data_IF_415218687814
#
_entry.id   IF_415218687814
#
_cell.length_a   1.000
_cell.length_b   1.000
_cell.length_c   1.000
_cell.angle_alpha   90.00
_cell.angle_beta   90.00
_cell.angle_gamma   90.00
#
_symmetry.space_group_name_H-M   'P 1'
#
loop_
_entity.id
_entity.type
_entity.pdbx_description
1 polymer ?
#
# COMPACT_ATOMS: atom_id res chain seq x y z
N UNK A 1 -11.29 18.40 -4.56
CA UNK A 1 -12.49 17.49 -3.48
C UNK A 1 -11.91 16.98 -2.67
N UNK A 2 -12.52 15.77 -1.81
CA UNK A 2 -11.97 15.38 -0.19
C UNK A 2 -12.53 14.11 -1.06
N UNK A 3 -11.52 13.07 -1.21
CA UNK A 3 -12.36 11.31 -0.96
C UNK A 3 -12.22 10.57 0.23
N UNK A 4 -12.56 9.87 0.80
CA UNK A 4 -12.37 8.97 1.74
C UNK A 4 -12.29 7.63 1.75
N UNK A 5 -10.99 6.54 2.57
CA UNK A 5 -11.13 5.43 1.75
C UNK A 5 -12.14 4.98 2.27
N UNK A 6 -12.57 3.75 1.37
CA UNK A 6 -13.24 2.66 1.95
C UNK A 6 -13.32 1.75 3.03
N UNK A 7 -11.96 1.23 3.16
CA UNK A 7 -11.43 0.18 4.07
C UNK A 7 -10.87 0.98 5.36
N UNK A 8 -10.56 2.44 5.70
CA UNK A 8 -10.19 2.62 6.97
C UNK A 8 -10.69 3.91 7.44
N UNK A 9 -11.26 4.99 6.70
CA UNK A 9 -12.09 6.16 6.71
C UNK A 9 -11.07 7.18 6.49
N UNK A 10 -9.91 7.24 6.14
CA UNK A 10 -9.18 8.32 6.31
C UNK A 10 -9.44 9.15 5.19
N UNK A 11 -9.45 10.74 5.13
CA UNK A 11 -9.14 11.64 4.13
C UNK A 11 -8.43 11.58 3.22
N UNK A 12 -8.24 11.61 2.25
CA UNK A 12 -7.32 11.81 0.91
C UNK A 12 -8.04 12.98 -0.14
N UNK A 13 -7.05 13.18 -1.13
CA UNK A 13 -6.59 14.25 -1.93
C UNK A 13 -8.00 13.55 -3.08
N UNK A 14 -8.55 14.43 -3.83
CA UNK A 14 -9.36 14.04 -5.06
C UNK A 14 -7.71 13.35 -6.34
N UNK A 15 -6.61 13.73 -6.14
CA UNK A 15 -5.89 13.18 -7.12
C UNK A 15 -5.10 11.85 -6.71
N UNK A 16 -5.50 11.40 -5.25
CA UNK A 16 -4.64 9.77 -4.61
C UNK A 16 -4.92 9.22 -5.20
N UNK A 17 -4.15 8.12 -5.75
CA UNK A 17 -4.82 6.37 -6.22
C UNK A 17 -4.40 6.19 -5.34
N UNK A 18 -3.77 5.87 -4.58
CA UNK A 18 -4.02 5.29 -3.03
C UNK A 18 -4.10 5.72 -1.62
N UNK A 19 -4.58 4.79 -0.68
CA UNK A 19 -4.56 5.43 0.47
C UNK A 19 -3.33 5.92 1.15
N UNK A 20 -3.31 7.25 1.39
CA UNK A 20 -2.08 7.80 2.67
C UNK A 20 -1.85 6.82 3.97
N UNK A 21 -2.99 6.54 4.11
CA UNK A 21 -3.15 5.54 5.45
C UNK A 21 -2.63 4.07 5.59
N UNK A 22 -3.19 3.53 4.63
CA UNK A 22 -3.80 2.21 4.30
C UNK A 22 -2.97 1.63 3.43
N UNK A 23 -2.43 2.21 2.28
CA UNK A 23 -1.84 2.30 0.83
C UNK A 23 -3.14 1.73 0.00
N UNK A 24 -4.52 0.80 0.26
CA UNK A 24 -5.62 0.40 -0.40
C UNK A 24 -6.01 1.45 -1.69
N UNK A 25 -5.62 1.33 -3.02
CA UNK A 25 -6.42 1.76 -3.86
C UNK A 25 -7.28 2.39 -3.62
N UNK A 26 -7.44 3.71 -3.86
CA UNK A 26 -8.86 4.41 -4.00
C UNK A 26 -10.25 4.97 -5.19
N UNK A 27 -9.16 4.45 -6.01
CA UNK A 27 -9.70 4.42 -7.75
C UNK A 27 -10.34 2.86 -7.60
N UNK A 28 -11.46 1.96 -7.86
CA UNK A 28 -12.23 0.91 -8.16
C UNK A 28 -12.25 1.32 -9.79
N UNK A 29 -10.97 1.33 -10.19
CA UNK A 29 -10.86 0.82 -11.54
C UNK A 29 -10.96 -0.52 -11.74
N UNK A 30 -11.96 -1.30 -12.48
CA UNK A 30 -11.84 -2.80 -12.13
C UNK A 30 -10.79 -3.83 -12.72
N UNK A 31 -9.37 -3.35 -12.50
CA UNK A 31 -8.22 -4.08 -12.86
C UNK A 31 -7.76 -4.88 -11.51
N UNK A 32 -7.44 -5.72 -11.43
CA UNK A 32 -6.37 -6.36 -10.69
C UNK A 32 -6.63 -6.54 -9.05
N UNK A 33 -7.41 -7.65 -8.24
CA UNK A 33 -7.01 -8.52 -7.23
C UNK A 33 -5.22 -9.03 -7.84
N UNK A 34 -4.51 -7.97 -7.59
CA UNK A 34 -2.84 -8.44 -7.40
C UNK A 34 -2.87 -8.21 -5.89
N UNK A 35 -2.43 -8.91 -5.26
CA UNK A 35 -1.92 -9.00 -4.02
C UNK A 35 -0.11 -8.32 -4.20
N UNK A 36 -0.62 -7.48 -3.88
CA UNK A 36 0.59 -5.85 -3.24
C UNK A 36 0.86 -6.07 -2.18
N UNK A 37 1.66 -7.40 -1.96
CA UNK A 37 2.25 -7.44 -0.49
C UNK A 37 3.07 -6.17 0.06
N UNK A 38 2.30 -6.28 1.58
CA UNK A 38 3.68 -5.54 2.09
C UNK A 38 4.68 -5.86 1.89
N UNK A 39 5.57 -5.33 1.40
CA UNK A 39 7.07 -5.36 1.45
C UNK A 39 7.38 -4.04 1.92
N UNK A 40 7.78 -4.17 3.71
CA UNK A 40 8.70 -3.72 4.17
C UNK A 40 10.07 -4.08 3.30
N UNK A 41 11.22 -3.19 2.68
CA UNK A 41 11.90 -3.86 2.52
C UNK A 41 12.92 -3.60 3.90
N UNK A 42 13.27 -4.06 4.72
CA UNK A 42 13.79 -4.74 5.45
C UNK A 42 14.94 -5.60 5.29
N UNK A 43 15.55 -5.62 4.50
CA UNK A 43 16.93 -6.53 4.25
C UNK A 43 17.49 -6.41 5.46
N UNK A 44 18.02 -6.99 5.83
CA UNK A 44 18.72 -8.94 5.77
C UNK A 44 19.26 -9.70 6.54
N UNK A 45 18.84 -11.09 6.80
CA UNK A 45 19.18 -11.84 7.25
C UNK A 45 20.79 -11.93 7.18
N UNK A 46 21.75 -11.52 8.41
CA UNK A 46 22.91 -11.86 8.35
C UNK A 46 23.35 -12.62 8.81
N UNK A 47 23.45 -14.24 7.78
CA UNK A 47 23.94 -15.35 7.89
C UNK A 47 25.37 -15.13 7.99
N UNK A 48 25.75 -15.73 8.98
CA UNK A 48 27.69 -15.90 9.74
C UNK A 48 28.37 -16.76 8.00
N UNK A 49 28.99 -15.89 7.52
CA UNK A 49 30.47 -16.49 6.88
C UNK A 49 30.66 -17.54 7.51
N UNK A 50 30.97 -18.97 6.70
CA UNK A 50 31.78 -20.11 7.14
C UNK A 50 33.24 -19.52 6.98
N UNK A 51 34.14 -19.94 7.66
CA UNK A 51 35.49 -19.80 8.12
C UNK A 51 36.31 -20.17 7.00
#
# INVERSE_FOLDING_TARGET
MTKYCTKCGAANTDDARFCSACGNPLTLTSQQGGSWGGQPQGQAPSQPQPA
#
